data_IF_141660910391
#
_entry.id   IF_141660910391
#
_cell.length_a   1.000
_cell.length_b   1.000
_cell.length_c   1.000
_cell.angle_alpha   90.00
_cell.angle_beta   90.00
_cell.angle_gamma   90.00
#
_symmetry.space_group_name_H-M   'P 1'
#
loop_
_entity.id
_entity.type
_entity.pdbx_description
1 polymer ?
#
# COMPACT_ATOMS: atom_id res chain seq x y z
N UNK A 1 -36.96 21.26 -36.56
CA UNK A 1 -35.65 21.36 -36.97
C UNK A 1 -35.35 20.47 -35.76
N UNK A 2 -34.89 19.60 -35.60
CA UNK A 2 -33.25 18.74 -36.27
C UNK A 2 -32.62 18.66 -35.17
N UNK A 3 -32.66 17.40 -34.45
CA UNK A 3 -31.52 16.54 -34.83
C UNK A 3 -30.32 16.78 -33.82
N UNK A 4 -29.15 16.22 -33.23
CA UNK A 4 -28.98 14.53 -33.14
C UNK A 4 -28.05 14.24 -31.70
N UNK A 5 -28.66 12.97 -31.09
CA UNK A 5 -28.04 12.41 -29.63
C UNK A 5 -26.76 11.89 -30.49
N UNK A 6 -25.52 11.51 -29.85
CA UNK A 6 -24.90 10.44 -30.13
C UNK A 6 -24.41 10.34 -28.77
N UNK A 7 -25.04 8.66 -28.04
CA UNK A 7 -24.49 8.17 -26.92
C UNK A 7 -23.31 7.28 -27.54
N UNK A 8 -22.22 7.26 -27.09
CA UNK A 8 -21.63 6.07 -27.77
C UNK A 8 -21.76 4.51 -26.16
N UNK A 9 -22.04 3.57 -26.95
CA UNK A 9 -22.45 2.56 -26.32
C UNK A 9 -21.78 1.45 -26.76
N UNK A 10 -20.51 1.18 -25.97
CA UNK A 10 -19.64 -0.15 -26.23
C UNK A 10 -20.32 -1.56 -25.50
N UNK A 11 -20.24 -2.02 -26.87
CA UNK A 11 -20.96 -3.19 -26.65
C UNK A 11 -19.96 -4.61 -26.35
N UNK A 12 -20.23 -4.93 -25.46
CA UNK A 12 -19.82 -6.49 -25.68
C UNK A 12 -20.58 -7.64 -25.61
N UNK A 13 -20.52 -8.47 -26.46
CA UNK A 13 -22.22 -10.09 -26.62
C UNK A 13 -22.12 -10.30 -25.93
N UNK A 14 -23.20 -10.75 -25.08
CA UNK A 14 -23.67 -12.03 -24.51
C UNK A 14 -24.37 -13.00 -25.48
N UNK A 15 -23.70 -14.18 -25.67
CA UNK A 15 -23.95 -14.88 -25.87
C UNK A 15 -24.40 -16.45 -24.97
N UNK A 16 -25.93 -16.73 -24.70
CA UNK A 16 -26.43 -17.45 -23.72
C UNK A 16 -26.77 -18.94 -25.23
N UNK A 17 -26.28 -20.12 -24.76
CA UNK A 17 -26.63 -21.07 -25.24
C UNK A 17 -26.53 -21.78 -24.40
N UNK A 18 -28.24 -22.47 -24.20
CA UNK A 18 -28.78 -23.48 -23.15
C UNK A 18 -28.11 -24.92 -23.93
N UNK A 19 -28.37 -25.78 -22.74
CA UNK A 19 -29.08 -27.37 -22.62
C UNK A 19 -27.72 -28.50 -23.47
N UNK A 20 -27.33 -29.32 -22.61
CA UNK A 20 -28.07 -30.91 -22.04
C UNK A 20 -26.75 -31.76 -21.49
N UNK A 21 -27.43 -32.04 -20.50
CA UNK A 21 -26.81 -32.88 -19.73
C UNK A 21 -26.19 -34.23 -20.20
N UNK A 22 -25.87 -34.94 -19.54
CA UNK A 22 -25.05 -36.28 -19.26
C UNK A 22 -24.24 -36.97 -20.29
N UNK A 23 -22.79 -36.86 -20.16
CA UNK A 23 -22.12 -38.39 -20.52
C UNK A 23 -20.57 -38.53 -19.11
N UNK A 24 -21.29 -39.45 -17.89
CA UNK A 24 -19.81 -40.20 -17.20
C UNK A 24 -19.02 -40.42 -17.80
N UNK A 25 -18.00 -39.67 -17.55
CA UNK A 25 -16.50 -40.47 -18.16
C UNK A 25 -15.58 -40.33 -16.97
N UNK A 26 -15.46 -42.17 -16.92
CA UNK A 26 -14.28 -42.87 -15.96
C UNK A 26 -13.21 -42.45 -16.44
N UNK A 27 -12.31 -41.61 -15.65
CA UNK A 27 -11.29 -40.99 -16.25
C UNK A 27 -10.13 -41.96 -14.66
N UNK A 28 -9.41 -42.51 -15.02
CA UNK A 28 -8.26 -43.61 -14.06
C UNK A 28 -7.61 -42.13 -13.44
N UNK A 29 -7.03 -42.54 -12.36
CA UNK A 29 -6.37 -41.83 -11.61
C UNK A 29 -4.91 -41.29 -12.09
N UNK A 30 -4.76 -40.56 -12.62
CA UNK A 30 -3.41 -39.46 -12.64
C UNK A 30 -3.21 -39.23 -11.78
N UNK A 31 -2.02 -40.27 -11.28
CA UNK A 31 -0.94 -39.68 -10.47
C UNK A 31 0.11 -38.58 -10.67
N UNK A 32 -1.06 -37.92 -9.42
CA UNK A 32 0.04 -36.25 -9.30
C UNK A 32 1.14 -36.24 -9.05
N UNK A 33 2.15 -36.61 -9.89
CA UNK A 33 3.93 -36.05 -9.06
C UNK A 33 3.73 -35.00 -8.80
N UNK A 34 3.77 -35.38 -6.98
CA UNK A 34 3.78 -33.66 -6.41
C UNK A 34 5.33 -33.31 -6.86
N UNK A 35 5.42 -32.46 -7.44
CA UNK A 35 6.63 -31.68 -7.37
C UNK A 35 6.79 -30.90 -6.31
N UNK A 36 7.63 -31.21 -5.44
CA UNK A 36 8.00 -30.44 -4.23
C UNK A 36 8.73 -29.22 -4.36
N UNK A 37 8.43 -28.38 -4.68
CA UNK A 37 8.10 -26.62 -4.58
C UNK A 37 9.29 -26.70 -3.71
N UNK A 38 10.40 -26.44 -3.73
CA UNK A 38 11.25 -25.93 -1.85
C UNK A 38 10.91 -24.63 -1.93
N UNK A 39 9.47 -24.38 -0.96
CA UNK A 39 9.51 -23.34 -0.42
C UNK A 39 10.95 -22.50 -0.23
N UNK A 40 11.10 -21.41 -0.78
CA UNK A 40 12.22 -20.31 -0.63
C UNK A 40 11.63 -19.84 1.16
N UNK A 41 12.18 -19.61 2.43
CA UNK A 41 11.84 -18.73 3.76
C UNK A 41 11.20 -17.67 3.00
N UNK A 42 9.86 -17.86 3.80
CA UNK A 42 9.00 -15.95 3.84
C UNK A 42 9.59 -14.88 4.18
N UNK A 43 9.43 -14.05 3.24
CA UNK A 43 10.52 -12.40 3.03
C UNK A 43 10.36 -12.32 4.73
N UNK A 44 9.72 -12.54 5.51
CA UNK A 44 9.58 -12.45 6.91
C UNK A 44 10.19 -12.93 7.78
N UNK A 45 11.46 -13.88 7.43
CA UNK A 45 11.99 -14.90 8.44
C UNK A 45 13.02 -14.26 8.80
N UNK A 46 13.50 -13.76 7.81
CA UNK A 46 14.76 -12.71 8.22
C UNK A 46 14.51 -11.07 8.51
N UNK A 47 13.37 -11.35 9.03
CA UNK A 47 13.04 -9.64 10.55
C UNK A 47 12.56 -10.68 11.97
N UNK A 48 12.80 -11.65 11.84
CA UNK A 48 12.29 -12.16 13.60
C UNK A 48 13.71 -11.78 14.15
N UNK A 49 14.75 -11.63 13.63
CA UNK A 49 16.01 -11.94 14.22
C UNK A 49 16.41 -13.09 15.37
N UNK A 50 16.36 -12.79 17.05
CA UNK A 50 16.57 -13.40 17.81
C UNK A 50 15.23 -13.69 18.70
N UNK A 51 14.36 -12.90 18.17
CA UNK A 51 13.03 -13.06 18.85
C UNK A 51 13.15 -12.23 20.58
N UNK A 52 14.31 -11.74 20.58
CA UNK A 52 14.34 -11.53 22.35
C UNK A 52 14.53 -9.92 22.36
N UNK A 53 13.83 -9.29 21.75
CA UNK A 53 14.01 -7.42 21.89
C UNK A 53 14.10 -7.09 23.35
N UNK A 54 15.33 -5.99 23.46
CA UNK A 54 15.82 -5.14 25.10
C UNK A 54 14.83 -3.84 24.92
N UNK A 55 13.72 -3.53 24.60
CA UNK A 55 12.84 -2.70 24.66
C UNK A 55 11.27 -3.50 24.64
N UNK A 56 10.57 -2.57 25.08
CA UNK A 56 9.21 -2.77 25.20
C UNK A 56 8.64 -2.26 23.70
N UNK A 57 8.72 -3.23 22.80
CA UNK A 57 7.86 -3.28 21.15
C UNK A 57 6.60 -2.31 20.92
N UNK A 58 5.80 -2.49 22.60
CA UNK A 58 4.35 -2.17 22.16
C UNK A 58 4.51 -0.46 22.75
N UNK A 59 5.40 0.02 23.73
CA UNK A 59 5.20 1.43 24.06
C UNK A 59 6.18 2.16 22.97
N UNK A 60 7.30 1.43 22.40
CA UNK A 60 7.98 1.72 21.23
C UNK A 60 7.44 2.53 19.93
N UNK A 61 6.11 1.49 20.12
CA UNK A 61 5.36 1.57 18.81
C UNK A 61 4.30 3.02 19.47
N UNK A 62 3.99 2.91 20.75
CA UNK A 62 3.04 4.38 21.16
C UNK A 62 3.87 5.52 20.65
N UNK A 63 5.27 5.24 21.25
CA UNK A 63 6.27 6.81 21.15
C UNK A 63 6.15 7.30 19.99
N UNK A 64 6.77 6.30 19.00
CA UNK A 64 6.57 6.29 17.44
C UNK A 64 5.23 7.10 16.90
N UNK A 65 4.60 6.50 17.07
CA UNK A 65 2.89 6.95 16.68
C UNK A 65 3.24 8.47 17.36
N UNK A 66 3.26 9.04 18.16
CA UNK A 66 2.80 9.97 18.98
C UNK A 66 3.69 11.00 18.45
N UNK A 67 4.96 10.66 17.50
CA UNK A 67 5.90 11.32 17.30
C UNK A 67 5.64 11.91 15.74
N UNK A 68 4.30 11.01 14.93
CA UNK A 68 3.90 11.59 13.94
C UNK A 68 2.94 12.63 13.75
N UNK A 69 2.30 12.52 14.83
CA UNK A 69 1.27 12.92 15.16
C UNK A 69 1.41 14.76 15.58
N UNK A 70 2.27 14.67 16.22
CA UNK A 70 3.30 16.03 16.76
C UNK A 70 3.90 16.75 16.11
N UNK A 71 4.98 16.28 15.33
CA UNK A 71 5.99 16.86 14.79
C UNK A 71 6.14 17.47 13.36
N UNK A 72 4.86 17.22 12.45
CA UNK A 72 5.05 17.49 11.43
C UNK A 72 6.61 16.73 10.36
N UNK A 73 7.48 16.76 10.64
CA UNK A 73 8.62 16.25 10.39
C UNK A 73 8.68 14.36 11.25
N UNK A 74 9.44 13.87 10.24
CA UNK A 74 9.83 12.32 10.90
C UNK A 74 11.32 12.96 11.66
N UNK A 75 11.46 12.17 12.51
CA UNK A 75 12.67 11.88 13.12
C UNK A 75 13.52 10.76 12.38
N UNK A 76 14.54 11.42 11.67
CA UNK A 76 15.23 10.10 10.65
C UNK A 76 16.02 9.23 11.54
N UNK A 77 16.37 9.92 12.65
CA UNK A 77 16.87 8.78 13.52
C UNK A 77 16.27 7.76 14.02
N UNK A 78 15.01 7.45 13.76
CA UNK A 78 14.22 6.40 13.96
C UNK A 78 13.98 5.42 13.07
N UNK A 79 14.65 5.34 11.77
CA UNK A 79 14.73 4.37 10.78
C UNK A 79 16.25 3.87 10.76
N UNK A 80 15.93 2.53 10.21
CA UNK A 80 17.30 2.10 9.83
C UNK A 80 18.19 2.68 8.54
N UNK A 81 19.13 2.25 8.45
CA UNK A 81 19.94 2.30 7.13
C UNK A 81 19.40 1.40 6.24
N UNK A 82 19.07 1.00 6.42
CA UNK A 82 18.50 -0.74 5.44
C UNK A 82 16.63 -0.28 5.14
N UNK A 83 16.25 0.52 5.73
CA UNK A 83 14.56 0.38 5.95
C UNK A 83 13.97 0.20 4.91
N UNK A 84 12.67 -0.56 4.71
CA UNK A 84 11.86 -0.33 4.10
C UNK A 84 10.64 -0.52 3.72
N UNK A 85 10.00 0.55 3.54
CA UNK A 85 8.48 0.88 3.31
C UNK A 85 7.40 -0.31 2.10
N UNK A 86 6.71 -1.22 2.18
CA UNK A 86 5.30 -1.42 1.40
C UNK A 86 4.02 -1.13 1.64
N UNK A 87 3.38 -0.52 0.51
CA UNK A 87 2.03 -0.58 0.96
C UNK A 87 1.56 -1.63 -0.50
N UNK A 88 0.26 -1.99 -0.52
CA UNK A 88 -0.60 -2.63 -1.70
C UNK A 88 0.47 -2.33 -3.23
N UNK A 89 0.39 -0.82 -3.28
CA UNK A 89 0.82 -0.40 -4.37
C UNK A 89 1.83 0.38 -4.53
N UNK A 90 2.58 0.78 -3.35
CA UNK A 90 3.72 1.58 -3.02
C UNK A 90 4.69 0.43 -2.56
N UNK A 91 5.74 0.90 -2.93
CA UNK A 91 7.45 0.21 -2.44
C UNK A 91 7.63 -0.76 -3.16
N UNK A 92 8.50 -2.06 -2.84
CA UNK A 92 9.73 -1.54 -1.57
C UNK A 92 9.81 -0.02 -1.84
N UNK A 93 10.43 0.74 -0.95
CA UNK A 93 10.58 2.22 -1.07
C UNK A 93 11.69 2.53 0.13
N UNK A 94 12.92 2.71 0.18
CA UNK A 94 13.34 3.43 1.32
C UNK A 94 13.19 4.78 1.92
N UNK A 95 13.80 5.26 2.81
CA UNK A 95 13.62 6.50 3.90
C UNK A 95 13.65 7.57 2.35
N UNK A 96 15.07 7.51 1.98
CA UNK A 96 15.04 8.98 1.30
C UNK A 96 13.98 9.13 0.19
N UNK A 97 13.67 8.00 -0.47
CA UNK A 97 12.77 7.86 -1.48
C UNK A 97 11.63 8.82 -0.95
N UNK A 98 11.49 7.82 0.00
CA UNK A 98 9.89 8.42 0.91
C UNK A 98 9.55 9.36 1.23
N UNK A 99 10.75 9.96 2.02
CA UNK A 99 10.53 11.06 2.05
C UNK A 99 10.29 12.26 1.14
N UNK A 100 11.36 11.68 0.19
CA UNK A 100 10.86 13.23 -0.89
C UNK A 100 9.52 12.68 -2.00
N UNK A 101 9.09 11.55 -1.80
CA UNK A 101 7.34 11.54 -2.23
C UNK A 101 6.48 12.16 -1.78
N UNK A 102 7.09 12.55 0.50
CA UNK A 102 5.99 12.73 0.45
C UNK A 102 5.83 14.48 0.55
N UNK A 103 7.24 14.90 0.35
CA UNK A 103 7.34 16.34 0.40
C UNK A 103 6.51 16.72 -0.46
N UNK A 104 6.49 15.95 -1.83
CA UNK A 104 5.84 16.65 -3.54
C UNK A 104 4.24 16.72 -3.69
N UNK A 105 3.72 16.00 -2.41
CA UNK A 105 2.24 15.83 -2.37
C UNK A 105 1.54 17.23 -1.75
N UNK A 106 2.12 17.73 -1.24
CA UNK A 106 1.14 18.56 -0.58
C UNK A 106 0.14 18.59 0.61
N UNK A 107 0.15 17.34 0.87
CA UNK A 107 -1.00 16.77 1.70
C UNK A 107 -1.62 17.57 2.68
N UNK A 108 -0.14 17.80 3.79
CA UNK A 108 -1.28 18.87 4.89
C UNK A 108 -2.06 20.32 4.61
N UNK A 109 -1.45 20.82 3.72
CA UNK A 109 -1.76 22.10 3.31
C UNK A 109 -3.52 21.42 2.24
N UNK A 110 -3.16 20.14 1.36
CA UNK A 110 -4.90 19.91 1.09
C UNK A 110 -5.85 19.26 2.26
N UNK A 111 -5.54 18.71 2.98
CA UNK A 111 -6.26 18.24 4.16
C UNK A 111 -5.94 19.04 5.52
N UNK A 112 -6.22 20.11 5.97
CA UNK A 112 -5.70 20.65 6.83
C UNK A 112 -6.06 20.14 8.33
N UNK A 113 -7.33 19.67 8.03
CA UNK A 113 -7.87 19.11 9.50
C UNK A 113 -8.06 17.34 9.22
N UNK A 114 -7.12 16.72 8.90
CA UNK A 114 -6.33 15.26 8.53
C UNK A 114 -6.63 14.94 10.48
N UNK A 115 -7.36 14.18 10.53
CA UNK A 115 -7.28 13.13 11.63
C UNK A 115 -6.87 11.74 11.54
N UNK A 116 -6.01 11.46 12.07
CA UNK A 116 -5.61 9.56 11.54
C UNK A 116 -6.00 9.32 12.97
N UNK A 117 -6.82 8.21 13.51
CA UNK A 117 -7.20 7.51 14.36
C UNK A 117 -6.44 6.06 14.28
N UNK A 118 -5.72 6.23 15.63
CA UNK A 118 -4.79 5.00 15.40
C UNK A 118 -5.46 3.88 16.62
N UNK A 119 -5.46 2.69 16.38
CA UNK A 119 -5.85 2.01 17.50
C UNK A 119 -5.58 0.52 17.27
N UNK A 120 -5.75 -0.10 18.61
CA UNK A 120 -5.71 -2.09 18.44
C UNK A 120 -4.03 -2.28 18.47
N UNK A 121 -3.14 -1.59 18.76
CA UNK A 121 -1.93 -1.90 18.70
C UNK A 121 -1.70 -3.37 19.40
N UNK A 122 -0.73 -4.44 18.62
CA UNK A 122 -0.49 -5.67 19.54
C UNK A 122 0.75 -5.89 18.56
N UNK A 123 1.55 -6.72 19.91
CA UNK A 123 2.75 -7.12 19.02
C UNK A 123 2.37 -8.55 18.91
N UNK A 124 3.20 -8.86 17.16
CA UNK A 124 3.14 -10.17 16.44
C UNK A 124 3.90 -11.31 17.50
N UNK A 125 2.88 -12.60 18.07
CA UNK A 125 3.82 -13.73 18.56
C UNK A 125 4.65 -14.57 17.77
N UNK A 126 4.46 -13.99 16.41
CA UNK A 126 5.52 -14.56 15.72
C UNK A 126 6.89 -14.17 15.73
N UNK A 127 6.93 -12.93 15.51
CA UNK A 127 7.80 -11.84 15.01
C UNK A 127 8.17 -10.94 16.31
N UNK A 128 7.90 -11.21 17.71
CA UNK A 128 8.41 -10.32 18.86
C UNK A 128 9.00 -8.91 18.48
N UNK A 129 9.37 -8.60 17.38
CA UNK A 129 10.23 -7.32 16.67
C UNK A 129 8.78 -6.06 15.91
N UNK A 130 7.83 -7.26 15.91
CA UNK A 130 6.79 -6.67 14.81
C UNK A 130 5.41 -5.62 15.70
N UNK A 131 5.13 -4.79 15.60
CA UNK A 131 3.98 -4.49 16.05
C UNK A 131 2.65 -4.09 14.94
N UNK A 132 1.54 -4.27 15.14
CA UNK A 132 0.08 -4.25 14.45
C UNK A 132 -0.34 -3.34 14.70
N UNK A 133 -1.07 -2.87 14.28
CA UNK A 133 -2.05 -1.61 14.44
C UNK A 133 -2.99 -1.29 13.13
N UNK A 134 -4.01 -0.48 13.62
CA UNK A 134 -4.99 -0.41 12.60
C UNK A 134 -5.10 1.44 12.39
N UNK A 135 -5.40 1.20 11.80
CA UNK A 135 -5.80 3.05 11.12
C UNK A 135 -7.19 3.50 10.53
N UNK A 136 -7.36 4.39 10.52
CA UNK A 136 -8.29 5.59 10.51
C UNK A 136 -8.53 6.52 10.41
N UNK A 137 -8.81 7.16 8.90
CA UNK A 137 -8.15 8.59 8.25
C UNK A 137 -9.24 9.16 7.54
N UNK A 138 -9.65 11.10 8.33
CA UNK A 138 -10.96 11.82 8.11
C UNK A 138 -10.06 12.95 8.16
N UNK A 139 -10.89 13.62 7.11
CA UNK A 139 -10.89 14.89 6.91
C UNK A 139 -11.16 15.68 5.63
N UNK A 140 -11.04 16.73 5.33
CA UNK A 140 -11.78 17.35 4.38
C UNK A 140 -11.23 18.06 3.27
N UNK A 141 -11.06 17.87 1.55
CA UNK A 141 -10.11 18.37 1.19
C UNK A 141 -10.46 20.09 1.21
N UNK A 142 -9.61 20.76 1.49
CA UNK A 142 -10.61 22.21 2.04
C UNK A 142 -8.94 22.87 1.43
N UNK A 143 -8.35 22.50 1.12
CA UNK A 143 -7.11 23.07 0.21
C UNK A 143 -7.17 22.45 -0.91
N UNK A 144 -6.07 23.85 -1.76
CA UNK A 144 -5.13 23.09 -3.23
C UNK A 144 -4.33 21.41 -3.13
N UNK A 145 -4.79 20.52 -3.43
CA UNK A 145 -3.51 19.37 -3.64
C UNK A 145 -2.85 19.86 -5.11
N UNK A 146 -1.15 19.54 -4.46
CA UNK A 146 -0.52 20.35 -5.57
C UNK A 146 0.54 18.30 -5.55
N UNK A 147 0.23 18.04 -6.39
CA UNK A 147 0.92 16.53 -7.11
C UNK A 147 2.03 16.85 -7.88
N UNK A 148 3.29 17.30 -7.74
CA UNK A 148 4.80 17.56 -8.41
C UNK A 148 3.86 18.88 -9.40
N UNK A 149 4.28 19.58 -9.06
CA UNK A 149 3.97 20.57 -9.92
C UNK A 149 2.17 21.20 -10.46
N UNK A 150 1.36 19.94 -10.38
CA UNK A 150 0.25 20.34 -11.25
C UNK A 150 -0.86 20.10 -9.72
N UNK A 151 -1.46 21.67 -9.69
CA UNK A 151 -1.78 21.90 -8.74
C UNK A 151 -3.64 21.66 -9.36
N UNK A 152 -4.96 20.91 -8.37
CA UNK A 152 -5.59 20.32 -8.14
C UNK A 152 -6.18 21.18 -7.40
N UNK A 153 -7.22 21.76 -7.71
CA UNK A 153 -8.31 23.16 -7.00
C UNK A 153 -8.58 22.01 -5.64
N UNK A 154 -9.28 22.75 -4.60
CA UNK A 154 -9.56 22.24 -3.68
C UNK A 154 -11.51 21.55 -3.73
N UNK A 155 -11.56 20.48 -3.47
CA UNK A 155 -12.98 19.75 -3.85
C UNK A 155 -14.09 19.89 -2.63
N UNK A 156 -13.49 20.29 -1.59
CA UNK A 156 -14.55 20.66 -0.23
C UNK A 156 -15.27 19.10 0.04
N UNK A 157 -14.55 17.92 -0.57
CA UNK A 157 -14.77 16.48 -0.43
C UNK A 157 -14.80 15.96 1.02
N UNK A 158 -15.48 15.62 1.90
CA UNK A 158 -14.65 14.69 3.03
C UNK A 158 -14.84 13.30 2.54
N UNK A 159 -13.54 13.23 3.52
CA UNK A 159 -12.84 12.05 3.72
C UNK A 159 -12.78 10.91 4.83
N UNK A 160 -13.28 10.06 4.41
CA UNK A 160 -13.06 8.46 5.56
C UNK A 160 -12.58 7.76 4.66
N UNK A 161 -11.56 7.54 5.09
CA UNK A 161 -11.13 5.68 4.80
C UNK A 161 -11.02 4.23 5.56
N UNK A 162 -11.25 3.37 4.71
CA UNK A 162 -11.57 2.19 5.30
C UNK A 162 -10.59 2.31 6.53
N UNK A 163 -11.10 0.94 7.74
CA UNK A 163 -9.82 0.99 8.35
C UNK A 163 -9.02 -0.05 7.24
N UNK A 164 -7.61 -0.03 7.79
CA UNK A 164 -6.00 -0.20 7.37
C UNK A 164 -5.58 -0.81 8.26
N UNK A 165 -4.86 -2.14 8.34
CA UNK A 165 -4.00 -2.57 8.94
C UNK A 165 -2.57 -1.78 8.46
N UNK A 166 -1.50 -1.66 9.64
CA UNK A 166 -0.35 -1.01 9.22
C UNK A 166 0.69 -1.81 10.19
N UNK A 167 2.04 -2.25 10.13
CA UNK A 167 2.95 -2.55 10.94
C UNK A 167 3.95 -1.65 10.83
N UNK A 168 4.69 -2.06 11.69
CA UNK A 168 6.27 -1.35 12.02
C UNK A 168 7.13 -2.78 12.31
N UNK A 169 8.34 -3.26 11.74
CA UNK A 169 9.48 -4.02 12.31
C UNK A 169 10.25 -3.14 12.79
N UNK A 170 11.34 -3.41 14.24
CA UNK A 170 11.70 -3.02 14.92
C UNK A 170 13.23 -3.89 14.95
N UNK A 171 14.43 -3.06 14.40
CA UNK A 171 15.73 -3.74 14.88
C UNK A 171 16.09 -3.77 16.09
N UNK A 172 17.08 -5.28 16.59
CA UNK A 172 17.76 -5.05 17.61
C UNK A 172 17.93 -4.01 18.31
N UNK A 173 18.61 -2.72 17.35
CA UNK A 173 18.87 -1.53 17.54
C UNK A 173 17.92 -0.54 18.16
N UNK A 174 16.56 -0.99 17.93
CA UNK A 174 15.70 -0.64 18.48
C UNK A 174 14.97 0.86 16.82
N UNK A 175 15.55 0.74 15.87
CA UNK A 175 15.19 1.05 14.41
C UNK A 175 14.36 0.60 13.83
N UNK A 176 13.45 1.09 13.33
CA UNK A 176 12.29 1.41 12.44
C UNK A 176 12.87 -0.05 10.84
N UNK A 177 12.79 -1.01 11.13
CA UNK A 177 13.54 -1.42 9.37
C UNK A 177 12.45 -1.74 8.38
N UNK A 178 10.90 -1.98 9.10
CA UNK A 178 10.20 -2.10 8.25
C UNK A 178 8.93 -1.58 8.33
N UNK A 179 8.08 -1.10 7.57
CA UNK A 179 6.89 -0.85 7.37
C UNK A 179 5.67 -1.64 6.44
N UNK A 180 5.25 -1.75 6.63
CA UNK A 180 3.82 -2.10 6.00
C UNK A 180 2.35 -0.98 6.07
N UNK A 181 2.15 -0.53 5.48
CA UNK A 181 0.76 0.81 5.41
C UNK A 181 -0.11 -0.14 4.96
N UNK A 182 -1.67 0.90 5.21
CA UNK A 182 -2.84 0.75 4.09
C UNK A 182 -3.41 -0.81 3.96
N UNK A 183 -3.27 -1.30 4.39
CA UNK A 183 -3.92 -2.73 4.02
C UNK A 183 -5.45 -2.94 4.44
N UNK A 184 -5.93 -2.73 3.43
CA UNK A 184 -7.67 -2.20 4.24
C UNK A 184 -8.11 -3.62 4.45
N UNK A 185 -9.02 -3.87 5.75
CA UNK A 185 -9.60 -4.66 5.96
C UNK A 185 -11.30 -4.84 5.43
N UNK A 186 -11.83 -4.22 5.24
CA UNK A 186 -12.88 -4.00 4.65
C UNK A 186 -12.74 -2.89 3.39
N UNK A 187 -12.81 -3.43 2.36
CA UNK A 187 -13.36 -2.20 1.70
C UNK A 187 -14.23 -1.70 1.28
N UNK A 188 -15.59 -1.74 1.99
CA UNK A 188 -16.63 -1.47 1.72
C UNK A 188 -16.74 -0.34 2.80
N UNK A 189 -16.13 -0.47 3.66
CA UNK A 189 -15.99 1.29 5.07
C UNK A 189 -15.60 2.12 4.00
N UNK A 190 -16.01 3.38 4.75
CA UNK A 190 -15.57 5.00 4.50
C UNK A 190 -16.25 5.00 2.71
N UNK A 191 -15.77 6.59 2.50
CA UNK A 191 -16.52 6.45 1.32
C UNK A 191 -15.31 7.27 0.44
N UNK A 192 -14.30 6.08 0.55
CA UNK A 192 -13.16 6.23 -0.68
C UNK A 192 -12.98 4.88 -1.65
N UNK A 193 -13.86 4.67 -1.77
CA UNK A 193 -13.85 3.68 -2.40
C UNK A 193 -12.97 2.13 -2.23
N UNK A 194 -12.92 2.23 -0.70
CA UNK A 194 -11.92 0.95 -0.30
C UNK A 194 -10.41 1.88 -0.75
N UNK A 195 -9.96 2.51 -0.82
CA UNK A 195 -8.59 3.70 -0.85
C UNK A 195 -8.22 3.48 0.61
N UNK A 196 -6.96 3.43 0.81
CA UNK A 196 -6.61 3.86 2.77
C UNK A 196 -5.46 4.73 2.42
N UNK A 197 -5.11 5.64 3.40
CA UNK A 197 -4.01 6.41 3.99
C UNK A 197 -4.18 7.26 2.71
N UNK A 198 -2.77 7.94 1.72
CA UNK A 198 -2.85 8.48 0.68
C UNK A 198 -3.43 8.44 -0.57
N UNK A 199 -4.04 7.43 -0.82
CA UNK A 199 -4.93 7.10 -2.03
C UNK A 199 -5.90 6.81 -1.62
N UNK A 200 -6.97 7.29 -0.28
CA UNK A 200 -7.71 7.65 -0.09
C UNK A 200 -7.77 9.55 0.21
N UNK A 201 -6.58 10.23 0.26
CA UNK A 201 -6.95 11.64 -0.14
C UNK A 201 -6.79 12.04 -1.44
N UNK A 202 -5.97 11.32 -2.01
CA UNK A 202 -6.03 11.80 -3.81
C UNK A 202 -7.64 11.15 -4.00
N UNK A 203 -8.05 10.15 -3.70
CA UNK A 203 -9.04 10.04 -4.30
C UNK A 203 -10.72 10.89 -3.81
N UNK A 204 -10.47 11.40 -2.48
CA UNK A 204 -11.03 12.92 -2.20
C UNK A 204 -11.16 14.08 -2.78
N UNK A 205 -9.93 13.81 -3.08
CA UNK A 205 -9.21 15.20 -3.92
C UNK A 205 -9.29 15.26 -5.42
N UNK A 206 -10.38 14.57 -6.28
CA UNK A 206 -10.86 13.96 -7.41
C UNK A 206 -9.77 13.28 -8.36
N UNK A 207 -8.73 12.72 -7.54
CA UNK A 207 -8.44 11.64 -8.36
C UNK A 207 -7.88 10.44 -8.30
N UNK A 208 -8.82 10.25 -9.37
CA UNK A 208 -9.54 9.07 -9.91
C UNK A 208 -8.39 8.10 -10.60
N UNK A 209 -7.26 7.53 -9.31
CA UNK A 209 -6.52 6.22 -9.81
C UNK A 209 -7.36 4.93 -8.83
N UNK A 210 -7.00 3.95 -10.10
CA UNK A 210 -7.50 2.95 -9.67
C UNK A 210 -6.20 1.66 -9.33
N UNK A 211 -5.48 2.27 -7.82
CA UNK A 211 -4.62 2.02 -7.41
C UNK A 211 -5.02 0.50 -6.66
N UNK A 212 -5.07 -0.42 -7.71
CA UNK A 212 -5.22 -1.82 -6.87
C UNK A 212 -3.74 -2.81 -7.22
N UNK A 213 -3.60 -3.38 -6.39
CA UNK A 213 -1.96 -4.69 -6.83
C UNK A 213 -2.55 -5.36 -7.76
N UNK A 214 -1.97 -5.59 -8.92
CA UNK A 214 -2.11 -6.31 -10.34
C UNK A 214 -2.46 -5.49 -11.30
N UNK A 215 -3.23 -4.21 -11.11
CA UNK A 215 -3.82 -3.48 -12.14
C UNK A 215 -2.28 -3.17 -13.32
N UNK A 216 -2.95 -3.85 -14.21
CA UNK A 216 -1.39 -3.27 -15.30
C UNK A 216 -1.19 -2.03 -15.97
N UNK A 217 -2.88 -1.05 -15.86
CA UNK A 217 -2.28 0.19 -16.10
C UNK A 217 -1.62 0.94 -15.50
N UNK A 218 -2.28 1.06 -14.17
CA UNK A 218 -1.26 1.33 -13.25
C UNK A 218 0.13 1.20 -12.73
N UNK A 219 0.67 0.17 -12.92
CA UNK A 219 2.00 -0.64 -12.87
C UNK A 219 2.39 0.16 -13.72
N UNK A 220 2.04 0.42 -15.55
CA UNK A 220 2.89 0.66 -16.51
C UNK A 220 3.15 2.37 -16.05
N UNK A 221 1.83 3.48 -15.79
CA UNK A 221 1.78 4.60 -15.27
C UNK A 221 3.22 4.88 -13.95
N UNK A 222 3.42 3.67 -13.11
CA UNK A 222 4.17 3.62 -12.22
C UNK A 222 6.05 3.57 -12.78
N UNK A 223 6.03 2.87 -13.76
CA UNK A 223 7.11 2.12 -14.24
C UNK A 223 7.57 3.59 -15.21
N UNK A 224 6.41 4.18 -16.11
CA UNK A 224 6.61 5.42 -16.95
C UNK A 224 7.27 6.22 -15.83
N UNK A 225 6.85 6.95 -14.63
CA UNK A 225 6.71 7.93 -13.87
C UNK A 225 8.38 7.50 -13.35
N UNK A 226 8.56 6.21 -12.90
CA UNK A 226 10.20 5.98 -12.36
C UNK A 226 11.26 6.39 -13.27
N UNK A 227 10.71 5.88 -14.69
CA UNK A 227 11.77 6.30 -16.00
C UNK A 227 12.49 7.47 -15.78
N UNK A 228 11.01 8.46 -15.69
CA UNK A 228 11.12 9.81 -16.01
C UNK A 228 11.94 10.78 -14.59
N UNK A 229 11.76 10.20 -13.59
CA UNK A 229 12.91 10.59 -12.57
C UNK A 229 12.70 11.64 -11.84
N UNK A 230 12.20 12.61 -12.15
CA UNK A 230 11.86 14.34 -11.57
C UNK A 230 10.43 13.72 -10.97
N UNK A 231 9.51 13.04 -11.33
CA UNK A 231 8.46 12.87 -10.10
C UNK A 231 8.64 12.27 -8.91
N UNK A 232 8.02 11.83 -7.60
CA UNK A 232 8.28 11.20 -6.65
C UNK A 232 7.88 10.10 -6.92
N UNK A 233 9.10 8.58 -6.71
CA UNK A 233 9.26 7.26 -6.90
C UNK A 233 7.90 6.53 -6.53
N UNK A 234 7.73 5.82 -7.27
CA UNK A 234 6.33 4.86 -5.82
C UNK A 234 7.58 3.51 -5.35
N UNK A 235 8.36 3.04 -5.73
CA UNK A 235 9.83 2.42 -4.94
C UNK A 235 10.94 2.78 -5.68
N UNK A 236 12.16 2.73 -4.86
CA UNK A 236 13.42 3.15 -4.79
C UNK A 236 14.20 2.31 -6.00
N UNK A 237 15.12 2.62 -6.44
CA UNK A 237 15.80 1.87 -7.35
C UNK A 237 16.63 0.68 -6.96
N UNK A 238 16.78 -0.80 -7.91
CA UNK A 238 17.59 -1.56 -7.08
C UNK A 238 18.55 -1.64 -6.75
N UNK A 239 19.09 -0.92 -7.09
CA UNK A 239 20.42 -1.12 -6.44
C UNK A 239 20.33 -0.43 -4.96
N UNK A 240 19.25 0.15 -4.49
CA UNK A 240 19.05 1.08 -3.30
C UNK A 240 17.79 0.45 -2.28
N UNK A 241 17.54 -0.75 -2.82
CA UNK A 241 16.87 -1.64 -2.51
C UNK A 241 17.54 -3.00 -1.75
N UNK A 242 17.47 -3.06 0.20
CA UNK A 242 18.23 -3.75 0.84
C UNK A 242 17.92 -5.00 0.36
N UNK A 243 19.00 -6.03 0.54
CA UNK A 243 19.52 -7.24 0.48
C UNK A 243 18.45 -8.34 0.79
N UNK A 244 17.81 -8.22 2.22
CA UNK A 244 16.81 -8.91 2.76
C UNK A 244 15.48 -7.90 2.25
N UNK A 245 14.92 -7.89 1.36
CA UNK A 245 13.96 -7.31 0.64
C UNK A 245 13.84 -8.22 -0.59
N UNK A 246 13.59 -9.69 -0.68
CA UNK A 246 13.62 -10.34 -0.92
C UNK A 246 12.59 -10.68 -2.36
N UNK A 247 11.47 -9.71 -1.75
CA UNK A 247 10.54 -9.81 -3.38
C UNK A 247 10.71 -8.77 -4.21
N UNK A 248 10.27 -9.34 -5.74
CA UNK A 248 10.67 -9.24 -7.05
C UNK A 248 9.16 -7.72 -7.08
N UNK A 249 8.26 -7.54 -6.30
CA UNK A 249 6.94 -6.95 -6.81
C UNK A 249 7.06 -5.53 -6.41
N UNK A 250 7.20 -4.48 -7.40
CA UNK A 250 7.17 -2.94 -7.57
C UNK A 250 6.25 -2.11 -7.81
N UNK A 251 6.07 -1.30 -6.48
CA UNK A 251 4.48 -0.66 -7.09
C UNK A 251 3.53 -1.41 -6.98
N UNK A 252 2.32 -1.68 -8.01
CA UNK A 252 1.26 -2.22 -8.19
C UNK A 252 1.20 -3.15 -9.00
N UNK A 253 2.79 -4.20 -8.98
CA UNK A 253 3.03 -5.24 -9.59
C UNK A 253 1.94 -5.95 -8.50
N UNK A 254 1.03 -7.49 -9.29
CA UNK A 254 1.24 -8.63 -8.36
C UNK A 254 1.94 -8.89 -7.72
N UNK A 255 1.56 -9.76 -6.71
CA UNK A 255 2.12 -10.33 -5.33
C UNK A 255 3.51 -11.08 -6.43
N UNK A 256 4.30 -11.88 -5.55
CA UNK A 256 4.96 -12.61 -6.14
C UNK A 256 4.13 -14.22 -5.51
N UNK A 257 4.31 -15.06 -6.59
CA UNK A 257 3.70 -16.33 -6.78
C UNK A 257 4.12 -17.48 -5.11
N UNK A 258 5.33 -17.39 -5.12
CA UNK A 258 6.08 -17.86 -4.38
C UNK A 258 7.03 -17.26 -3.64
N UNK A 259 6.67 -17.32 -1.81
CA UNK A 259 7.79 -17.20 -1.15
C UNK A 259 7.96 -18.81 -0.62
#
# INVERSE_FOLDING_TARGET
MSISNVCIAISLCAAALTSNVTAFSTQAPNAATSLSIKSKSPMFEYLKFDKNPKFDVLEKTQEYLASLEIAGSFDENLYAEDYVLRGPVIGPINRADLAKSQSGLGIRTAFPDIKIDTFGLTVDPENPYRCFYFQRWRGTNSGDLDNYGTVYPATGNEMETPVSCFSVVWNPEGKIVYEQVGAVVDRLEGNTQGKAAVFGMLHAAGLELNASPGDKLFALIQRLGHLAGNLGRSWSREEEIPKWFISKSRGADETDVYF
#
